data_IF_195365801897
#
_entry.id   IF_195365801897
#
_cell.length_a   1.000
_cell.length_b   1.000
_cell.length_c   1.000
_cell.angle_alpha   90.00
_cell.angle_beta   90.00
_cell.angle_gamma   90.00
#
_symmetry.space_group_name_H-M   'P 1'
#
loop_
_entity.id
_entity.type
_entity.pdbx_description
1 polymer ?
#
# COMPACT_ATOMS: atom_id res chain seq x y z
N UNK A 1 82.90 -29.65 57.56
CA UNK A 1 81.39 -29.75 56.55
C UNK A 1 80.25 -29.54 57.76
N UNK A 2 79.34 -28.49 57.07
CA UNK A 2 78.97 -26.97 57.30
C UNK A 2 77.70 -27.09 58.62
N UNK A 3 77.58 -25.79 59.46
CA UNK A 3 76.31 -24.65 58.61
C UNK A 3 76.47 -23.47 59.72
N UNK A 4 76.64 -22.09 58.67
CA UNK A 4 76.87 -20.64 59.25
C UNK A 4 75.09 -20.70 59.59
N UNK A 5 74.86 -20.15 60.37
CA UNK A 5 73.50 -19.56 60.31
C UNK A 5 73.61 -17.93 60.68
N UNK A 6 73.66 -17.25 59.69
CA UNK A 6 73.44 -15.40 60.56
C UNK A 6 72.16 -14.96 60.89
N UNK A 7 71.84 -14.39 61.59
CA UNK A 7 70.72 -13.36 61.87
C UNK A 7 71.09 -11.90 62.19
N UNK A 8 70.22 -11.09 61.44
CA UNK A 8 69.82 -10.21 60.95
C UNK A 8 68.89 -9.51 61.33
N UNK A 9 68.75 -8.17 61.65
CA UNK A 9 67.41 -7.62 62.41
C UNK A 9 66.88 -6.64 61.29
N UNK A 10 65.05 -6.57 61.32
CA UNK A 10 64.25 -5.79 60.46
C UNK A 10 64.37 -4.70 61.69
N UNK A 11 64.59 -3.51 60.94
CA UNK A 11 63.62 -2.20 61.45
C UNK A 11 62.11 -2.30 60.75
N UNK A 12 61.60 -1.20 61.66
CA UNK A 12 60.04 -0.90 60.89
C UNK A 12 60.16 -0.02 59.88
N UNK A 13 60.46 0.29 58.39
CA UNK A 13 59.79 1.02 57.57
C UNK A 13 58.56 1.78 57.44
N UNK A 14 57.80 2.79 57.86
CA UNK A 14 56.46 2.90 57.21
C UNK A 14 56.24 3.54 56.22
N UNK A 15 55.43 2.51 55.77
CA UNK A 15 54.94 3.10 54.07
C UNK A 15 54.62 3.89 54.09
N UNK A 16 54.59 5.03 52.95
CA UNK A 16 53.95 6.60 52.80
C UNK A 16 51.90 5.87 52.46
N UNK A 17 50.88 6.95 52.68
CA UNK A 17 49.78 6.53 52.83
C UNK A 17 49.46 6.31 50.90
N UNK A 18 48.77 5.37 50.75
CA UNK A 18 48.22 5.03 49.36
C UNK A 18 47.39 6.84 48.90
N UNK A 19 48.42 7.06 47.54
CA UNK A 19 47.33 8.52 47.49
C UNK A 19 45.83 8.00 47.25
N UNK A 20 44.85 9.79 47.66
CA UNK A 20 43.55 9.53 47.06
C UNK A 20 43.42 9.07 46.02
N UNK A 21 42.24 7.84 45.91
CA UNK A 21 41.98 7.44 44.90
C UNK A 21 41.27 8.88 44.14
N UNK A 22 41.34 8.40 42.65
CA UNK A 22 40.67 9.49 41.64
C UNK A 22 39.08 9.87 42.35
N UNK A 23 38.37 10.86 42.03
CA UNK A 23 37.02 11.01 42.57
C UNK A 23 36.33 9.89 41.27
N UNK A 24 35.82 9.38 42.02
CA UNK A 24 35.04 8.53 41.43
C UNK A 24 34.19 9.17 40.22
N UNK A 25 34.65 9.29 38.52
CA UNK A 25 33.94 9.75 37.99
C UNK A 25 32.46 9.65 37.91
N UNK A 26 31.95 10.64 38.28
CA UNK A 26 30.61 10.72 38.51
C UNK A 26 29.33 10.45 36.80
N UNK A 27 28.82 9.29 36.54
CA UNK A 27 28.18 9.07 35.57
C UNK A 27 27.25 10.68 35.59
N UNK A 28 26.91 10.71 34.10
CA UNK A 28 25.75 11.73 34.33
C UNK A 28 24.90 11.16 33.25
N UNK A 29 23.24 12.65 33.17
CA UNK A 29 22.25 11.92 32.02
C UNK A 29 22.12 13.09 31.42
N UNK A 30 21.50 12.59 30.13
CA UNK A 30 20.32 13.74 29.44
C UNK A 30 19.63 14.46 30.21
N UNK A 31 19.38 15.67 30.15
CA UNK A 31 18.24 16.97 30.85
C UNK A 31 17.44 17.18 30.12
N UNK A 32 17.93 17.41 28.36
CA UNK A 32 16.56 18.06 27.62
C UNK A 32 17.41 17.55 26.15
N UNK A 33 16.08 17.25 25.22
CA UNK A 33 16.43 17.39 24.01
C UNK A 33 15.22 18.14 22.92
N UNK A 34 15.94 19.34 22.15
CA UNK A 34 14.68 20.16 21.42
C UNK A 34 15.71 19.87 20.07
N UNK A 35 14.43 20.13 19.67
CA UNK A 35 14.90 20.41 17.61
C UNK A 35 14.10 21.19 17.58
N UNK A 36 15.07 22.81 16.64
CA UNK A 36 14.08 24.10 16.40
C UNK A 36 13.78 24.58 18.02
N UNK A 37 13.95 24.55 19.64
CA UNK A 37 13.72 25.11 20.36
C UNK A 37 12.17 24.22 21.11
N UNK A 38 11.69 23.22 20.15
CA UNK A 38 10.67 22.15 21.02
C UNK A 38 11.22 21.18 21.34
N UNK A 39 10.28 20.63 22.44
CA UNK A 39 10.39 19.16 22.98
C UNK A 39 9.26 18.53 22.90
N UNK A 40 9.13 17.43 22.20
CA UNK A 40 8.40 16.74 21.47
C UNK A 40 8.33 15.46 21.93
N UNK A 41 8.69 15.28 22.84
CA UNK A 41 9.74 13.65 23.25
C UNK A 41 10.93 13.46 21.95
N UNK A 42 10.45 11.94 21.67
CA UNK A 42 12.16 11.44 21.08
C UNK A 42 11.40 11.16 19.55
N UNK A 43 10.53 11.49 19.01
CA UNK A 43 10.02 11.44 17.45
C UNK A 43 9.11 12.91 17.04
N UNK A 44 9.83 12.96 15.79
CA UNK A 44 9.63 14.66 15.61
C UNK A 44 8.83 14.62 14.30
N UNK A 45 7.80 15.28 13.35
CA UNK A 45 7.55 15.63 12.21
C UNK A 45 7.43 16.80 11.68
N UNK A 46 7.79 17.27 10.41
CA UNK A 46 7.40 18.32 9.93
C UNK A 46 8.52 19.24 10.26
N UNK A 47 9.90 18.73 10.04
CA UNK A 47 11.35 19.13 10.87
C UNK A 47 11.68 20.20 9.51
N UNK A 48 11.86 21.64 9.62
CA UNK A 48 12.20 22.36 8.46
C UNK A 48 13.92 21.60 8.38
N UNK A 49 14.28 21.56 6.98
CA UNK A 49 15.88 21.11 6.24
C UNK A 49 16.69 21.60 6.86
N UNK A 50 17.39 22.01 7.32
CA UNK A 50 17.92 22.71 8.48
C UNK A 50 18.14 22.35 9.60
N UNK A 51 17.60 21.70 10.42
CA UNK A 51 17.02 21.61 11.95
C UNK A 51 18.12 21.95 12.60
N UNK A 52 17.79 22.86 14.10
CA UNK A 52 18.98 22.91 14.78
C UNK A 52 18.71 21.81 16.22
N UNK A 53 19.75 21.11 16.17
CA UNK A 53 19.29 19.79 17.33
C UNK A 53 20.08 20.31 18.66
N UNK A 54 19.23 20.47 19.84
CA UNK A 54 20.34 20.55 21.20
C UNK A 54 19.89 19.53 22.02
N UNK A 55 21.22 18.86 22.47
CA UNK A 55 21.48 17.88 23.64
C UNK A 55 21.92 18.57 25.05
N UNK A 56 21.31 18.65 25.81
CA UNK A 56 21.28 18.99 27.32
C UNK A 56 21.76 18.18 28.17
N UNK A 57 22.64 18.17 28.85
CA UNK A 57 22.96 17.02 29.80
C UNK A 57 23.44 17.95 31.57
N UNK A 58 23.13 17.29 32.38
CA UNK A 58 23.47 17.50 33.80
C UNK A 58 24.84 17.66 34.09
N UNK A 59 25.51 18.07 33.20
CA UNK A 59 27.05 18.05 33.57
C UNK A 59 27.69 18.89 32.46
N UNK A 60 28.70 19.35 32.28
CA UNK A 60 29.59 19.96 31.22
C UNK A 60 30.10 19.18 30.43
N UNK A 61 29.91 19.32 29.07
CA UNK A 61 30.86 17.96 28.57
C UNK A 61 32.34 18.16 28.46
N UNK A 62 32.85 16.96 27.98
CA UNK A 62 34.62 17.38 27.15
C UNK A 62 33.78 17.39 26.24
N UNK A 63 34.22 18.87 25.32
CA UNK A 63 34.00 18.87 23.60
C UNK A 63 34.63 18.18 22.84
N UNK A 64 36.05 17.33 23.27
CA UNK A 64 36.68 16.41 22.23
C UNK A 64 35.69 14.59 22.43
N UNK A 65 35.02 14.82 23.17
CA UNK A 65 34.87 13.47 22.91
C UNK A 65 33.07 13.25 22.32
N UNK A 66 32.29 14.56 21.87
CA UNK A 66 31.32 14.89 21.14
C UNK A 66 31.31 14.39 19.45
N UNK A 67 32.06 14.71 18.62
CA UNK A 67 32.31 13.99 17.55
C UNK A 67 32.21 12.87 17.23
N UNK A 68 32.74 12.15 18.03
CA UNK A 68 33.10 10.53 18.41
C UNK A 68 31.58 10.07 18.81
N UNK A 69 31.04 10.45 19.81
CA UNK A 69 29.78 10.22 20.46
C UNK A 69 28.72 10.44 19.83
N UNK A 70 28.57 11.40 18.90
CA UNK A 70 27.42 11.90 18.40
C UNK A 70 27.57 11.40 17.00
N UNK A 71 26.32 10.97 16.15
CA UNK A 71 26.02 10.44 14.75
C UNK A 71 24.19 10.80 14.64
N UNK A 72 24.49 11.89 13.42
CA UNK A 72 23.39 12.28 12.39
C UNK A 72 23.34 11.21 11.48
N UNK A 73 22.68 10.82 10.99
CA UNK A 73 21.99 9.61 9.75
C UNK A 73 20.61 9.94 8.92
N UNK A 74 21.02 9.51 7.62
CA UNK A 74 19.57 9.24 7.08
C UNK A 74 18.46 7.93 7.35
N UNK A 75 17.88 8.21 6.36
CA UNK A 75 16.62 6.60 6.51
C UNK A 75 17.50 5.22 6.17
N UNK A 76 18.60 5.36 5.33
CA UNK A 76 19.26 4.46 4.70
C UNK A 76 19.96 4.11 5.19
N UNK A 77 21.18 4.76 6.26
CA UNK A 77 21.97 5.01 7.30
C UNK A 77 23.12 5.79 7.31
N UNK A 78 23.07 6.15 5.99
CA UNK A 78 24.43 7.17 5.56
C UNK A 78 24.38 8.14 6.50
N UNK A 79 25.71 8.51 6.79
CA UNK A 79 26.13 9.63 8.06
C UNK A 79 25.92 11.03 6.85
N UNK A 80 24.99 11.92 7.83
CA UNK A 80 25.07 13.92 7.25
C UNK A 80 26.31 14.19 8.19
N UNK A 81 26.89 15.50 7.99
CA UNK A 81 27.69 16.00 7.73
C UNK A 81 27.15 17.03 8.68
N UNK A 82 27.60 17.91 9.36
CA UNK A 82 27.13 18.78 10.63
C UNK A 82 28.14 19.37 11.43
N UNK A 83 28.00 20.75 11.94
CA UNK A 83 28.29 21.69 12.82
C UNK A 83 28.01 21.64 13.93
N UNK A 84 29.23 21.53 15.22
CA UNK A 84 28.72 21.66 16.55
C UNK A 84 29.26 23.07 17.15
N UNK A 85 28.05 23.25 17.89
CA UNK A 85 28.62 24.56 19.07
C UNK A 85 28.22 24.02 20.82
N UNK A 86 28.66 25.32 21.84
CA UNK A 86 28.18 25.06 22.72
C UNK A 86 27.69 25.81 23.72
N UNK A 87 26.69 25.50 24.34
CA UNK A 87 26.03 26.43 24.91
C UNK A 87 26.06 25.91 26.63
N UNK A 88 25.47 27.04 27.53
CA UNK A 88 25.07 26.75 28.83
C UNK A 88 26.26 26.31 29.36
N UNK A 89 27.78 26.93 29.48
CA UNK A 89 28.59 26.30 30.09
C UNK A 89 28.97 24.61 29.80
N UNK A 90 28.99 24.23 28.45
CA UNK A 90 29.44 23.54 28.23
C UNK A 90 28.55 22.31 28.29
N UNK A 91 27.67 22.43 29.27
CA UNK A 91 26.59 21.10 29.30
C UNK A 91 25.25 21.31 27.97
N UNK A 92 25.22 22.11 26.94
CA UNK A 92 24.30 21.94 25.98
C UNK A 92 25.73 21.90 24.32
N UNK A 93 25.39 20.39 23.85
CA UNK A 93 26.20 21.05 22.48
C UNK A 93 24.80 21.24 21.23
N UNK A 94 24.69 21.67 20.29
CA UNK A 94 24.23 22.12 19.51
C UNK A 94 24.33 21.76 18.18
N UNK A 95 23.42 20.93 17.28
CA UNK A 95 23.86 20.14 15.83
C UNK A 95 23.75 21.24 14.78
N UNK A 96 23.97 21.57 14.00
CA UNK A 96 23.57 21.64 13.27
C UNK A 96 23.41 21.31 11.52
N UNK A 97 22.82 20.56 10.47
CA UNK A 97 23.65 19.86 9.35
C UNK A 97 24.20 21.02 8.06
N UNK A 98 25.65 20.41 7.90
CA UNK A 98 25.94 21.43 6.96
C UNK A 98 25.30 21.81 5.56
N UNK A 99 24.93 21.05 5.17
CA UNK A 99 23.36 21.35 4.11
C UNK A 99 22.02 20.89 4.66
N UNK A 100 21.27 21.49 3.69
CA UNK A 100 19.85 21.23 3.74
C UNK A 100 19.60 19.53 3.56
N UNK A 101 18.94 19.11 4.54
CA UNK A 101 18.30 17.70 4.49
C UNK A 101 17.52 17.29 3.55
N UNK A 102 17.31 16.12 2.94
CA UNK A 102 16.05 15.94 2.01
C UNK A 102 15.24 15.75 2.75
N UNK A 103 14.05 16.69 1.91
CA UNK A 103 12.42 16.49 2.07
C UNK A 103 11.91 15.03 2.45
N UNK A 104 10.91 14.93 3.18
CA UNK A 104 10.15 14.28 3.63
C UNK A 104 10.78 12.74 4.04
N UNK A 105 11.88 13.01 4.46
CA UNK A 105 13.16 12.24 5.24
C UNK A 105 12.96 11.66 6.25
N UNK A 106 12.69 10.44 7.03
CA UNK A 106 13.45 10.38 8.36
C UNK A 106 14.87 10.42 8.49
N UNK A 107 15.34 11.15 9.37
CA UNK A 107 16.26 11.17 9.71
C UNK A 107 16.68 10.47 11.63
N UNK A 108 17.72 10.01 12.03
CA UNK A 108 18.14 9.45 13.52
C UNK A 108 19.57 10.28 13.83
N UNK A 109 19.27 10.99 14.70
CA UNK A 109 20.23 11.49 15.46
C UNK A 109 20.49 10.59 17.00
N UNK A 110 21.53 10.54 17.36
CA UNK A 110 22.60 9.83 18.42
C UNK A 110 23.00 10.39 19.26
N UNK A 111 23.41 10.24 20.90
CA UNK A 111 23.96 10.28 21.52
C UNK A 111 24.41 8.69 22.04
N UNK A 112 25.90 8.29 22.00
CA UNK A 112 26.22 6.90 22.61
C UNK A 112 27.12 7.36 23.88
N UNK A 113 26.79 6.64 25.08
CA UNK A 113 27.64 6.17 26.48
C UNK A 113 29.16 6.14 26.58
N UNK A 114 29.73 6.74 25.32
CA UNK A 114 30.93 6.93 25.30
C UNK A 114 31.02 8.22 24.93
N UNK A 115 29.62 9.33 25.38
CA UNK A 115 30.29 10.69 26.24
C UNK A 115 30.82 11.06 26.98
N UNK A 116 31.55 12.36 26.94
CA UNK A 116 32.39 12.25 28.54
C UNK A 116 31.65 13.59 29.16
N UNK A 117 31.82 14.06 30.16
CA UNK A 117 31.47 15.01 31.23
C UNK A 117 33.02 15.48 30.92
N UNK A 118 33.12 16.79 31.44
CA UNK A 118 34.39 17.16 31.91
C UNK A 118 35.15 16.95 33.33
N UNK A 119 34.41 16.27 33.96
CA UNK A 119 34.92 15.26 35.48
C UNK A 119 35.07 13.81 34.94
N UNK A 120 35.19 13.59 33.48
CA UNK A 120 35.43 12.22 33.20
C UNK A 120 34.42 11.10 33.01
N UNK A 121 33.27 11.42 33.59
CA UNK A 121 32.11 10.40 33.92
C UNK A 121 31.53 10.50 32.28
N UNK A 122 30.90 9.11 32.22
CA UNK A 122 30.33 8.56 31.11
C UNK A 122 29.02 9.30 30.72
N UNK A 123 28.20 9.34 30.08
CA UNK A 123 26.93 9.04 29.73
C UNK A 123 25.97 7.87 30.22
N UNK A 124 25.07 7.87 31.28
CA UNK A 124 24.31 6.72 31.47
C UNK A 124 23.85 5.90 30.88
N UNK A 125 22.79 6.35 29.86
CA UNK A 125 21.98 6.04 28.44
C UNK A 125 22.58 6.58 27.24
N UNK A 126 22.36 5.63 26.35
CA UNK A 126 22.21 6.07 24.75
C UNK A 126 20.98 7.13 24.56
N UNK A 127 21.08 8.45 24.05
CA UNK A 127 20.30 9.19 23.53
C UNK A 127 19.60 8.89 22.35
N UNK A 128 18.67 8.89 21.63
CA UNK A 128 17.75 8.88 19.93
C UNK A 128 16.86 9.62 19.74
N UNK A 129 16.70 10.35 18.71
CA UNK A 129 15.91 11.07 18.52
C UNK A 129 15.63 10.84 17.20
N UNK A 130 14.07 10.16 16.49
CA UNK A 130 14.06 10.68 15.23
C UNK A 130 13.33 11.55 14.75
N UNK A 131 13.49 11.93 13.43
CA UNK A 131 12.68 13.07 13.03
C UNK A 131 12.55 12.87 11.29
N UNK A 132 11.28 13.73 11.47
CA UNK A 132 11.16 13.63 9.22
C UNK A 132 10.99 15.53 9.26
N UNK A 133 11.76 15.26 7.98
CA UNK A 133 11.75 16.75 7.58
C UNK A 133 10.46 16.92 6.56
N UNK A 134 10.10 18.06 6.39
CA UNK A 134 8.89 18.68 6.11
C UNK A 134 9.07 18.94 4.59
N UNK A 135 7.68 18.74 3.98
CA UNK A 135 8.29 18.87 2.27
C UNK A 135 8.71 19.94 1.72
N UNK A 136 9.22 19.81 0.54
CA UNK A 136 9.72 20.75 0.18
C UNK A 136 8.70 21.67 -0.87
N UNK A 137 8.08 22.37 -0.71
CA UNK A 137 6.71 23.05 -1.44
C UNK A 137 7.42 23.71 -2.47
N UNK A 138 8.46 23.65 -2.47
CA UNK A 138 8.82 24.52 -3.94
C UNK A 138 8.52 23.42 -5.46
N UNK A 139 7.81 24.35 -6.63
CA UNK A 139 7.54 23.77 -7.59
C UNK A 139 8.97 22.94 -8.44
N UNK A 140 8.72 21.82 -8.60
CA UNK A 140 9.68 21.16 -9.38
C UNK A 140 9.60 20.94 -10.93
N UNK A 141 8.64 21.46 -11.22
CA UNK A 141 7.65 21.33 -12.97
C UNK A 141 6.43 23.02 -12.80
N UNK A 142 6.51 23.37 -13.56
CA UNK A 142 5.54 23.85 -13.96
C UNK A 142 4.36 23.34 -13.50
N UNK A 143 3.42 24.15 -12.72
CA UNK A 143 1.78 23.55 -12.63
C UNK A 143 0.96 23.21 -13.94
N UNK A 144 0.24 22.29 -13.78
CA UNK A 144 -0.64 22.17 -14.54
C UNK A 144 -2.18 22.14 -14.55
N UNK A 145 -2.54 22.67 -15.63
CA UNK A 145 -3.90 22.95 -14.80
C UNK A 145 -4.45 21.19 -14.82
N UNK A 146 -6.16 21.18 -14.36
CA UNK A 146 -6.93 20.02 -13.82
C UNK A 146 -6.60 18.99 -15.44
N UNK A 147 -6.87 19.67 -16.11
CA UNK A 147 -7.28 19.17 -17.14
C UNK A 147 -5.62 18.39 -18.11
N UNK A 148 -4.85 19.13 -17.68
CA UNK A 148 -3.75 18.59 -18.14
C UNK A 148 -3.30 17.83 -17.09
N UNK A 149 -3.02 17.84 -15.91
CA UNK A 149 -2.72 16.99 -14.80
C UNK A 149 -3.58 15.11 -15.19
N UNK A 150 -4.96 15.34 -15.48
CA UNK A 150 -5.41 14.25 -15.80
C UNK A 150 -5.13 13.77 -17.17
N UNK A 151 -4.95 14.72 -18.12
CA UNK A 151 -4.30 13.96 -19.00
C UNK A 151 -2.83 13.15 -18.64
N UNK A 152 -2.65 13.78 -18.57
CA UNK A 152 -0.53 12.89 -18.17
C UNK A 152 -0.90 11.96 -17.10
N UNK A 153 -1.43 12.04 -15.87
CA UNK A 153 -2.17 10.87 -15.08
C UNK A 153 -2.59 9.80 -16.13
N UNK A 154 -4.17 9.77 -16.66
CA UNK A 154 -4.16 8.53 -17.54
C UNK A 154 -3.32 8.47 -18.50
N UNK A 155 -2.21 9.05 -19.00
CA UNK A 155 -1.38 8.55 -20.10
C UNK A 155 -0.60 7.69 -19.68
N UNK A 156 0.38 7.72 -18.47
CA UNK A 156 0.98 7.77 -17.58
C UNK A 156 0.75 6.27 -17.47
N UNK A 157 -0.10 5.93 -16.29
CA UNK A 157 -0.99 4.67 -16.23
C UNK A 157 -1.47 3.60 -17.39
N UNK A 158 -1.70 4.37 -17.98
CA UNK A 158 -2.24 3.64 -19.39
C UNK A 158 -0.74 2.59 -19.88
N UNK A 159 0.41 3.34 -19.91
CA UNK A 159 1.79 2.62 -20.16
C UNK A 159 1.93 1.05 -19.46
N UNK A 160 1.52 1.06 -18.03
CA UNK A 160 1.57 -0.28 -17.43
C UNK A 160 0.04 -0.95 -17.95
N UNK A 161 -0.41 -0.60 -18.66
CA UNK A 161 -1.23 -2.09 -19.33
C UNK A 161 -1.09 -2.19 -20.99
N UNK A 162 -0.09 -0.87 -21.79
CA UNK A 162 0.09 -0.72 -22.88
C UNK A 162 1.34 -1.26 -23.40
N UNK A 163 2.44 -0.46 -22.72
CA UNK A 163 4.00 -1.06 -22.84
C UNK A 163 4.44 -2.09 -21.91
N UNK A 164 3.80 -2.10 -20.67
CA UNK A 164 4.41 -3.20 -19.13
C UNK A 164 3.24 -4.17 -19.54
N UNK A 165 1.97 -4.64 -20.58
CA UNK A 165 1.40 -5.59 -21.02
C UNK A 165 2.34 -6.80 -21.44
N UNK A 166 1.81 -8.23 -20.83
CA UNK A 166 3.03 -9.13 -21.42
C UNK A 166 2.99 -9.27 -23.15
N UNK A 167 3.78 -9.90 -23.37
CA UNK A 167 4.42 -9.49 -25.08
C UNK A 167 3.26 -10.53 -25.59
N UNK A 168 3.50 -11.24 -25.07
CA UNK A 168 2.87 -12.90 -26.22
C UNK A 168 1.25 -12.86 -25.59
N UNK A 169 0.34 -12.60 -24.42
CA UNK A 169 -0.48 -12.84 -24.25
C UNK A 169 -1.77 -11.15 -24.04
N UNK A 170 -1.20 -10.27 -24.18
CA UNK A 170 -1.07 -8.51 -23.70
C UNK A 170 -1.73 -8.43 -22.81
N UNK A 171 -2.17 -8.94 -22.18
CA UNK A 171 -2.64 -9.59 -20.76
C UNK A 171 -1.65 -8.62 -19.95
N UNK A 172 -2.66 -8.33 -18.51
CA UNK A 172 -1.88 -6.95 -17.75
C UNK A 172 -0.87 -7.82 -16.58
N UNK A 173 -0.10 -7.97 -16.51
CA UNK A 173 0.94 -8.15 -15.35
C UNK A 173 0.17 -7.93 -13.72
N UNK A 174 0.28 -8.89 -12.90
CA UNK A 174 -0.21 -8.82 -11.76
C UNK A 174 0.98 -7.07 -10.83
N UNK A 175 1.86 -7.03 -10.87
CA UNK A 175 2.77 -6.22 -10.28
C UNK A 175 3.99 -5.92 -11.52
N UNK A 176 4.76 -4.65 -10.95
CA UNK A 176 5.92 -4.20 -11.61
C UNK A 176 6.78 -5.11 -11.22
N UNK A 177 7.09 -5.37 -9.87
CA UNK A 177 8.12 -6.22 -9.61
C UNK A 177 8.04 -7.75 -8.74
N UNK A 178 7.64 -7.89 -9.37
CA UNK A 178 6.82 -9.47 -9.29
C UNK A 178 8.14 -10.31 -11.00
N UNK A 179 6.87 -12.01 -10.89
CA UNK A 179 7.22 -12.20 -12.04
C UNK A 179 6.61 -11.96 -13.03
N UNK A 180 7.44 -11.79 -14.28
CA UNK A 180 7.23 -11.03 -15.77
C UNK A 180 5.95 -11.95 -16.34
N UNK A 181 5.84 -13.22 -15.88
CA UNK A 181 5.09 -13.96 -16.50
C UNK A 181 3.49 -14.30 -16.05
N UNK A 182 3.65 -13.66 -14.92
CA UNK A 182 2.16 -14.03 -14.19
C UNK A 182 1.10 -12.40 -14.60
N UNK A 183 0.24 -12.90 -14.85
CA UNK A 183 -0.62 -11.97 -15.37
C UNK A 183 -2.08 -12.41 -14.14
N UNK A 184 -2.81 -11.20 -14.56
CA UNK A 184 -4.07 -11.30 -13.77
C UNK A 184 -5.37 -10.89 -14.62
N UNK A 185 -6.36 -12.08 -14.15
CA UNK A 185 -7.59 -12.16 -14.92
C UNK A 185 -8.44 -10.80 -15.14
N UNK A 186 -8.62 -10.70 -13.95
CA UNK A 186 -9.41 -9.26 -12.85
C UNK A 186 -8.84 -8.40 -13.86
N UNK A 187 -7.38 -8.10 -13.15
CA UNK A 187 -6.88 -6.58 -13.63
C UNK A 187 -6.16 -5.89 -15.34
N UNK A 188 -6.47 -7.61 -15.68
CA UNK A 188 -6.52 -7.61 -17.12
C UNK A 188 -7.71 -6.87 -17.85
N UNK A 189 -9.26 -7.48 -17.39
CA UNK A 189 -10.00 -6.85 -17.40
C UNK A 189 -10.25 -4.93 -17.32
N UNK A 190 -9.87 -4.59 -16.26
CA UNK A 190 -9.07 -3.28 -16.65
C UNK A 190 -8.59 -2.19 -17.36
N UNK A 191 -7.82 -3.28 -18.45
CA UNK A 191 -6.84 -2.93 -18.82
C UNK A 191 -7.18 -3.24 -20.20
N UNK A 192 -8.06 -3.91 -20.41
CA UNK A 192 -9.20 -3.77 -21.62
C UNK A 192 -9.96 -2.34 -21.47
N UNK A 193 -10.50 -2.00 -20.88
CA UNK A 193 -11.27 -0.72 -20.75
C UNK A 193 -10.41 0.72 -20.43
N UNK A 194 -8.97 0.53 -20.19
CA UNK A 194 -7.97 1.62 -20.06
C UNK A 194 -7.67 1.74 -22.24
N UNK A 195 -7.30 0.60 -22.26
CA UNK A 195 -7.10 0.57 -24.03
C UNK A 195 -8.22 1.12 -24.55
N UNK A 196 -9.25 1.24 -24.62
CA UNK A 196 -10.16 2.11 -25.15
C UNK A 196 -10.42 3.15 -24.55
N UNK A 197 -9.97 3.98 -23.30
CA UNK A 197 -10.01 4.98 -23.00
C UNK A 197 -9.18 5.64 -23.85
N UNK A 198 -7.34 5.11 -24.09
CA UNK A 198 -7.13 5.29 -24.66
C UNK A 198 -6.94 5.88 -26.39
N UNK A 199 -7.46 4.80 -26.78
CA UNK A 199 -8.41 5.01 -28.20
C UNK A 199 -8.99 6.42 -28.93
N UNK A 200 -10.09 6.69 -26.99
CA UNK A 200 -10.64 7.88 -27.22
C UNK A 200 -10.02 9.43 -26.97
N UNK A 201 -8.85 9.04 -26.03
CA UNK A 201 -7.87 10.21 -25.59
C UNK A 201 -7.08 10.62 -27.20
N UNK A 202 -7.06 9.86 -27.70
CA UNK A 202 -5.74 9.66 -29.00
C UNK A 202 -3.88 9.18 -28.57
N UNK A 203 -4.52 8.78 -27.81
CA UNK A 203 -2.66 7.99 -27.19
C UNK A 203 -2.21 7.02 -28.10
N UNK A 204 -3.31 6.08 -28.37
CA UNK A 204 -3.15 5.11 -29.50
C UNK A 204 -4.10 5.20 -30.61
N UNK A 205 -4.01 4.72 -32.12
CA UNK A 205 -4.49 4.84 -33.18
C UNK A 205 -6.17 3.51 -32.72
N UNK A 206 -7.30 3.54 -33.42
CA UNK A 206 -8.42 2.57 -32.98
C UNK A 206 -7.67 1.29 -34.13
N UNK A 207 -6.75 1.12 -34.99
CA UNK A 207 -6.14 0.30 -35.41
C UNK A 207 -4.78 -0.43 -34.46
N UNK A 208 -4.45 0.32 -33.75
CA UNK A 208 -3.65 -0.41 -32.72
C UNK A 208 -4.48 -0.73 -31.69
N UNK A 209 -5.50 -0.32 -31.01
CA UNK A 209 -6.18 -0.85 -29.82
C UNK A 209 -6.74 -2.01 -30.61
N UNK A 210 -7.28 -2.20 -31.88
CA UNK A 210 -7.69 -3.35 -32.17
C UNK A 210 -7.16 -4.74 -32.39
N UNK A 211 -5.80 -4.59 -32.86
CA UNK A 211 -4.94 -5.21 -33.20
C UNK A 211 -4.50 -5.64 -31.76
N UNK A 212 -4.09 -4.93 -30.54
CA UNK A 212 -4.01 -5.72 -29.54
C UNK A 212 -5.36 -6.28 -28.68
N UNK A 213 -6.11 -5.48 -28.72
CA UNK A 213 -7.58 -6.08 -28.47
C UNK A 213 -7.79 -7.98 -29.30
N UNK A 214 -7.45 -8.08 -30.11
CA UNK A 214 -7.39 -9.44 -31.06
C UNK A 214 -6.22 -10.27 -30.57
N UNK A 215 -5.25 -9.98 -30.10
CA UNK A 215 -4.45 -11.24 -29.26
C UNK A 215 -5.00 -11.06 -27.63
N UNK A 216 -5.01 -10.21 -27.53
CA UNK A 216 -6.00 -10.34 -25.59
C UNK A 216 -6.97 -11.42 -25.94
N UNK A 217 -7.80 -11.08 -26.85
CA UNK A 217 -8.89 -12.10 -26.90
C UNK A 217 -8.82 -13.32 -27.83
N UNK A 218 -8.03 -13.66 -28.84
CA UNK A 218 -7.28 -14.71 -29.03
C UNK A 218 -6.61 -15.60 -28.42
N UNK A 219 -5.76 -15.04 -27.08
CA UNK A 219 -5.25 -15.85 -26.31
C UNK A 219 -6.20 -16.39 -24.92
N UNK A 220 -6.87 -15.26 -24.78
CA UNK A 220 -7.99 -16.11 -23.79
C UNK A 220 -9.00 -17.03 -24.12
N UNK A 221 -9.51 -16.98 -25.75
CA UNK A 221 -10.16 -17.78 -26.08
C UNK A 221 -9.60 -19.16 -26.57
N UNK A 222 -8.81 -19.20 -26.79
CA UNK A 222 -7.69 -20.60 -27.59
C UNK A 222 -6.61 -20.93 -26.69
N UNK A 223 -5.93 -20.03 -25.87
CA UNK A 223 -4.58 -20.41 -25.19
C UNK A 223 -5.14 -20.51 -23.59
N UNK A 224 -5.50 -19.44 -22.69
CA UNK A 224 -5.92 -19.79 -21.60
C UNK A 224 -6.74 -20.43 -20.76
N UNK A 225 -5.94 -21.32 -19.69
CA UNK A 225 -7.04 -22.22 -18.99
C UNK A 225 -8.21 -21.57 -18.71
N UNK A 226 -9.38 -22.21 -18.91
CA UNK A 226 -10.43 -22.21 -18.08
C UNK A 226 -11.36 -22.94 -16.96
N UNK A 227 -11.63 -23.20 -16.57
CA UNK A 227 -12.76 -24.05 -14.91
C UNK A 227 -14.16 -23.81 -15.31
N UNK A 228 -15.34 -24.97 -16.12
CA UNK A 228 -16.50 -24.57 -16.41
C UNK A 228 -16.59 -23.14 -16.82
N UNK A 229 -15.84 -23.05 -17.71
CA UNK A 229 -15.68 -21.34 -18.45
C UNK A 229 -15.37 -20.66 -17.94
N UNK A 230 -15.00 -20.22 -16.36
CA UNK A 230 -14.50 -19.14 -15.75
C UNK A 230 -13.02 -19.09 -15.90
N UNK A 231 -12.43 -18.41 -15.40
CA UNK A 231 -10.42 -18.20 -15.76
C UNK A 231 -10.41 -18.05 -14.20
N UNK A 232 -9.07 -18.76 -13.75
CA UNK A 232 -8.25 -18.39 -12.45
C UNK A 232 -8.16 -17.12 -12.43
N UNK A 233 -7.26 -16.98 -11.04
CA UNK A 233 -6.91 -14.98 -10.63
C UNK A 233 -5.94 -14.71 -11.13
N UNK A 234 -4.67 -15.88 -11.61
CA UNK A 234 -3.41 -15.71 -11.95
C UNK A 234 -3.65 -17.02 -13.44
N UNK A 235 -2.49 -16.58 -14.36
CA UNK A 235 -1.93 -16.84 -15.49
C UNK A 235 -0.66 -17.09 -15.92
N UNK A 236 0.15 -17.95 -16.29
CA UNK A 236 1.19 -17.93 -17.05
C UNK A 236 0.63 -17.02 -18.41
N UNK A 237 1.28 -15.76 -18.57
CA UNK A 237 0.54 -14.74 -19.60
C UNK A 237 1.58 -15.28 -21.23
N UNK A 238 2.40 -16.53 -21.01
CA UNK A 238 3.18 -17.17 -21.91
C UNK A 238 2.36 -18.16 -22.78
N UNK A 239 1.59 -18.85 -21.35
CA UNK A 239 1.49 -20.43 -21.85
C UNK A 239 -0.29 -20.81 -21.69
N UNK A 240 -0.69 -19.75 -20.89
CA UNK A 240 -2.31 -19.89 -20.28
C UNK A 240 -2.29 -20.83 -19.07
N UNK A 241 -1.03 -21.45 -18.84
CA UNK A 241 -1.89 -22.06 -17.84
C UNK A 241 -2.05 -21.64 -16.14
N UNK A 242 -3.09 -22.23 -15.69
CA UNK A 242 -3.77 -21.52 -14.19
C UNK A 242 -1.93 -21.05 -13.20
N UNK A 243 -2.20 -20.33 -12.42
CA UNK A 243 -1.24 -19.85 -11.53
C UNK A 243 -1.87 -19.93 -10.06
N UNK A 244 -1.42 -21.12 -9.41
CA UNK A 244 -2.32 -20.61 -7.59
C UNK A 244 -1.95 -19.38 -7.28
N UNK A 245 -3.05 -19.07 -6.52
CA UNK A 245 -2.82 -18.12 -5.81
C UNK A 245 -2.54 -18.41 -4.38
N UNK A 246 -3.00 -19.27 -4.02
CA UNK A 246 -2.98 -20.21 -2.66
C UNK A 246 -3.04 -21.86 -3.00
N UNK A 247 -3.01 -22.44 -1.88
CA UNK A 247 -3.31 -23.94 -1.79
C UNK A 247 -4.38 -24.60 -2.59
N UNK A 248 -5.39 -24.08 -2.19
CA UNK A 248 -6.57 -24.66 -2.60
C UNK A 248 -7.10 -23.90 -3.77
N UNK A 249 -6.57 -22.61 -4.02
CA UNK A 249 -7.09 -21.96 -4.97
C UNK A 249 -6.25 -21.61 -6.50
N UNK A 250 -6.54 -22.57 -7.14
CA UNK A 250 -5.91 -22.95 -8.24
C UNK A 250 -6.76 -23.82 -9.53
N UNK A 251 -7.78 -23.42 -9.81
CA UNK A 251 -8.87 -23.68 -10.08
C UNK A 251 -9.76 -22.04 -10.93
N UNK A 252 -11.44 -21.65 -11.17
CA UNK A 252 -11.36 -21.01 -11.17
C UNK A 252 -11.92 -19.70 -9.87
N UNK A 253 -11.72 -18.32 -10.42
CA UNK A 253 -12.15 -17.22 -9.15
C UNK A 253 -12.98 -16.62 -10.46
N UNK A 254 -14.09 -16.75 -9.85
CA UNK A 254 -15.56 -16.16 -10.49
C UNK A 254 -15.55 -14.49 -10.16
N UNK A 255 -14.90 -14.22 -9.34
CA UNK A 255 -14.88 -12.50 -9.04
C UNK A 255 -13.83 -12.18 -10.40
N UNK A 256 -12.79 -12.22 -10.39
CA UNK A 256 -12.35 -11.88 -11.24
C UNK A 256 -12.39 -12.16 -12.54
N UNK A 257 -12.77 -13.71 -13.05
CA UNK A 257 -13.71 -13.56 -14.21
C UNK A 257 -14.63 -12.60 -14.14
N UNK A 258 -15.48 -12.05 -13.45
CA UNK A 258 -16.65 -10.69 -13.84
C UNK A 258 -16.06 -9.68 -13.86
N UNK A 259 -14.61 -9.26 -13.42
CA UNK A 259 -13.97 -8.12 -13.84
C UNK A 259 -13.73 -8.32 -15.28
N UNK A 260 -12.92 -9.73 -15.38
CA UNK A 260 -12.41 -10.05 -16.93
C UNK A 260 -13.82 -9.59 -18.12
N UNK A 261 -14.55 -10.15 -17.91
CA UNK A 261 -15.91 -10.03 -18.66
C UNK A 261 -16.71 -8.79 -18.85
N UNK A 262 -16.89 -7.63 -17.32
CA UNK A 262 -16.97 -6.60 -17.66
C UNK A 262 -16.43 -5.98 -19.05
N UNK A 263 -14.52 -5.90 -18.66
CA UNK A 263 -13.61 -4.88 -19.75
C UNK A 263 -14.60 -5.84 -21.56
N UNK A 264 -14.41 -7.07 -21.29
CA UNK A 264 -14.69 -7.55 -22.77
C UNK A 264 -15.86 -7.26 -23.03
N UNK A 265 -17.01 -6.95 -22.25
CA UNK A 265 -18.15 -6.53 -23.08
C UNK A 265 -18.25 -5.49 -23.14
N UNK A 266 -17.52 -4.41 -22.43
CA UNK A 266 -17.03 -2.97 -22.89
C UNK A 266 -16.12 -2.83 -23.92
N UNK A 267 -15.45 -3.96 -24.19
CA UNK A 267 -14.74 -3.81 -25.97
C UNK A 267 -15.41 -4.40 -27.02
N UNK A 268 -16.72 -5.24 -26.64
CA UNK A 268 -17.45 -5.78 -27.88
C UNK A 268 -18.30 -4.65 -28.29
N UNK A 269 -19.10 -3.67 -27.23
CA UNK A 269 -19.61 -2.84 -27.31
C UNK A 269 -18.81 -0.96 -28.09
N UNK A 270 -17.68 -1.29 -27.89
CA UNK A 270 -16.85 -0.41 -28.74
C UNK A 270 -16.33 -0.31 -29.87
N UNK A 271 -15.88 -1.58 -30.46
CA UNK A 271 -15.48 -2.17 -31.24
C UNK A 271 -16.91 -2.55 -32.84
N UNK A 272 -17.57 -1.75 -32.83
CA UNK A 272 -19.06 -2.20 -33.19
C UNK A 272 -18.84 -1.52 -35.40
N UNK A 273 -17.36 -1.73 -35.68
CA UNK A 273 -17.96 -1.57 -36.70
C UNK A 273 -18.40 -2.57 -37.87
N UNK A 274 -18.87 -2.74 -39.07
CA UNK A 274 -19.27 -3.64 -39.95
C UNK A 274 -18.36 -4.27 -40.32
N UNK A 275 -16.91 -3.99 -40.80
CA UNK A 275 -15.87 -4.28 -41.04
C UNK A 275 -15.29 -6.32 -40.52
N UNK A 276 -14.86 -7.05 -40.80
CA UNK A 276 -14.66 -8.45 -40.80
C UNK A 276 -13.79 -8.50 -39.89
N UNK A 277 -13.08 -7.49 -39.78
CA UNK A 277 -12.17 -7.79 -38.41
C UNK A 277 -12.99 -7.40 -36.78
N UNK A 278 -13.67 -6.04 -36.63
CA UNK A 278 -14.51 -6.13 -35.73
C UNK A 278 -15.15 -6.42 -35.38
N UNK A 279 -15.92 -7.68 -36.36
CA UNK A 279 -17.04 -8.63 -36.54
C UNK A 279 -16.28 -10.00 -35.84
N UNK A 280 -15.04 -10.01 -36.63
CA UNK A 280 -14.46 -11.41 -35.97
C UNK A 280 -14.43 -10.76 -34.25
N UNK A 281 -13.26 -10.18 -33.95
CA UNK A 281 -12.91 -9.68 -32.26
C UNK A 281 -14.67 -10.10 -31.58
N UNK A 282 -16.03 -8.97 -31.75
CA UNK A 282 -17.05 -9.06 -30.87
C UNK A 282 -17.31 -10.55 -30.99
N UNK A 283 -17.30 -11.78 -32.24
CA UNK A 283 -17.80 -13.25 -31.96
C UNK A 283 -16.51 -13.78 -31.08
N UNK A 284 -15.54 -13.40 -30.81
CA UNK A 284 -14.67 -13.98 -29.74
C UNK A 284 -14.63 -13.82 -28.94
N UNK A 285 -15.15 -12.42 -28.67
CA UNK A 285 -15.93 -11.75 -27.22
C UNK A 285 -16.95 -12.62 -26.74
N UNK A 286 -18.08 -12.69 -27.70
CA UNK A 286 -18.92 -13.29 -27.55
C UNK A 286 -19.03 -15.06 -26.86
N UNK A 287 -18.09 -15.53 -27.59
CA UNK A 287 -17.68 -17.21 -27.30
C UNK A 287 -16.81 -17.06 -25.97
N UNK A 288 -16.35 -16.67 -25.48
CA UNK A 288 -16.04 -16.36 -24.32
C UNK A 288 -16.50 -16.13 -23.33
N UNK A 289 -17.60 -14.98 -23.81
CA UNK A 289 -18.80 -14.60 -22.23
C UNK A 289 -19.76 -15.45 -22.02
N UNK A 290 -20.12 -16.50 -23.16
CA UNK A 290 -21.25 -17.48 -23.28
C UNK A 290 -21.15 -18.90 -22.77
N UNK A 291 -19.01 -18.84 -22.10
CA UNK A 291 -19.09 -19.88 -22.09
C UNK A 291 -18.64 -20.09 -20.32
N UNK A 292 -18.97 -18.97 -19.99
CA UNK A 292 -18.99 -19.12 -18.26
C UNK A 292 -19.93 -19.73 -17.84
N UNK A 293 -20.12 -20.57 -17.07
CA UNK A 293 -21.25 -21.72 -16.41
C UNK A 293 -21.57 -21.05 -15.28
N UNK A 294 -22.08 -19.34 -15.39
CA UNK A 294 -22.46 -19.10 -13.71
C UNK A 294 -22.93 -19.61 -13.00
N UNK A 295 -24.31 -20.62 -13.35
CA UNK A 295 -25.21 -21.43 -12.66
C UNK A 295 -24.15 -22.50 -11.82
N UNK A 296 -22.99 -23.12 -12.54
CA UNK A 296 -22.15 -23.99 -12.14
C UNK A 296 -21.90 -23.66 -10.36
N UNK A 297 -21.24 -22.02 -10.62
CA UNK A 297 -20.51 -21.37 -9.31
C UNK A 297 -21.76 -21.34 -8.14
N UNK A 298 -23.05 -22.39 -7.85
CA UNK A 298 -23.99 -22.43 -7.00
C UNK A 298 -23.91 -23.46 -6.12
N UNK A 299 -22.78 -24.21 -6.41
CA UNK A 299 -22.24 -25.53 -5.51
C UNK A 299 -23.94 -26.63 -5.76
N UNK A 300 -24.34 -27.41 -6.39
CA UNK A 300 -25.67 -27.75 -5.94
C UNK A 300 -26.48 -26.97 -6.07
N UNK A 301 -26.84 -25.93 -7.21
CA UNK A 301 -28.10 -24.96 -7.05
C UNK A 301 -28.27 -24.21 -5.96
N UNK A 302 -27.37 -24.09 -5.01
CA UNK A 302 -27.71 -23.66 -4.26
C UNK A 302 -28.23 -21.61 -3.95
N UNK A 303 -28.93 -21.20 -3.57
CA UNK A 303 -29.22 -19.72 -3.91
C UNK A 303 -28.04 -18.70 -3.37
N UNK A 304 -26.78 -19.03 -4.08
CA UNK A 304 -25.77 -17.91 -3.54
C UNK A 304 -24.89 -17.93 -4.56
N UNK A 305 -23.92 -17.30 -4.79
CA UNK A 305 -22.18 -17.84 -5.70
C UNK A 305 -21.39 -18.29 -5.21
N UNK A 306 -20.49 -19.03 -5.45
CA UNK A 306 -19.07 -19.40 -4.98
C UNK A 306 -18.06 -18.60 -5.22
N UNK A 307 -17.00 -18.16 -4.64
CA UNK A 307 -16.27 -17.42 -5.43
C UNK A 307 -14.74 -18.50 -6.42
N UNK A 308 -15.12 -19.74 -5.72
CA UNK A 308 -14.28 -20.26 -6.10
C UNK A 308 -14.25 -21.81 -6.35
N UNK A 309 -13.96 -22.28 -7.71
CA UNK A 309 -14.07 -23.75 -7.60
C UNK A 309 -12.63 -24.71 -8.67
N UNK A 310 -12.28 -25.39 -7.77
CA UNK A 310 -11.28 -26.40 -8.22
C UNK A 310 -11.30 -27.79 -8.63
N UNK A 311 -10.86 -28.22 -10.03
CA UNK A 311 -10.15 -29.31 -9.98
C UNK A 311 -9.65 -30.39 -9.31
N UNK A 312 -9.05 -30.02 -7.89
CA UNK A 312 -8.05 -30.73 -7.34
C UNK A 312 -9.19 -31.29 -5.54
N UNK A 313 -10.07 -29.57 -5.42
CA UNK A 313 -10.25 -29.11 -4.26
C UNK A 313 -12.00 -28.77 -4.34
N UNK A 314 -12.47 -28.98 -5.49
CA UNK A 314 -14.11 -28.78 -5.52
C UNK A 314 -13.97 -27.75 -5.09
N UNK A 315 -14.91 -27.47 -3.82
CA UNK A 315 -15.47 -26.33 -3.02
C UNK A 315 -14.72 -26.03 -1.85
N UNK A 316 -13.74 -26.72 -1.42
CA UNK A 316 -13.13 -26.54 0.01
C UNK A 316 -13.05 -25.57 -0.03
N UNK A 317 -12.23 -23.98 -0.90
CA UNK A 317 -12.05 -22.90 -0.81
C UNK A 317 -13.19 -22.27 0.50
N UNK A 318 -14.64 -22.86 0.08
CA UNK A 318 -15.72 -22.88 0.42
C UNK A 318 -16.10 -21.35 0.84
N UNK A 319 -16.07 -20.30 0.31
CA UNK A 319 -16.28 -19.03 0.03
C UNK A 319 -17.32 -18.65 -0.88
N UNK A 320 -18.41 -18.32 -0.14
CA UNK A 320 -19.93 -17.43 -0.71
C UNK A 320 -19.49 -16.13 -0.94
N UNK A 321 -19.69 -15.83 -2.30
CA UNK A 321 -19.93 -14.21 -2.47
C UNK A 321 -21.45 -13.33 -1.70
N UNK A 322 -20.99 -12.49 -0.45
CA UNK A 322 -21.50 -11.89 0.01
C UNK A 322 -21.69 -11.00 0.33
N UNK A 323 -23.05 -9.82 -0.17
CA UNK A 323 -22.56 -8.21 -0.05
C UNK A 323 -22.43 -7.52 1.56
N UNK A 324 -22.06 -6.35 1.43
CA UNK A 324 -21.43 -5.54 0.47
C UNK A 324 -19.92 -5.47 0.41
N UNK A 325 -19.74 -5.39 -0.90
CA UNK A 325 -18.60 -5.47 -1.16
C UNK A 325 -18.12 -5.27 -2.51
N UNK A 326 -17.17 -5.37 -2.80
CA UNK A 326 -16.54 -5.07 -4.23
C UNK A 326 -17.12 -5.83 -5.87
N UNK A 327 -17.82 -7.29 -5.13
CA UNK A 327 -18.31 -7.96 -6.14
C UNK A 327 -19.67 -7.78 -6.72
N UNK A 328 -19.92 -7.15 -6.94
CA UNK A 328 -21.68 -6.64 -7.09
C UNK A 328 -21.76 -7.05 -8.77
N UNK A 329 -20.50 -6.90 -9.33
CA UNK A 329 -21.05 -7.13 -11.22
C UNK A 329 -20.75 -8.65 -11.07
N UNK A 330 -20.57 -9.35 -10.34
CA UNK A 330 -20.49 -11.19 -10.41
C UNK A 330 -21.98 -11.59 -10.40
N UNK A 331 -22.90 -10.68 -9.73
CA UNK A 331 -23.98 -11.39 -9.65
C UNK A 331 -24.83 -10.58 -10.82
N UNK A 332 -24.65 -9.17 -11.17
CA UNK A 332 -25.04 -8.85 -12.15
C UNK A 332 -24.90 -9.40 -13.51
N UNK A 333 -23.69 -9.37 -13.89
CA UNK A 333 -23.15 -10.38 -14.94
C UNK A 333 -23.79 -12.07 -14.84
N UNK A 334 -24.06 -12.68 -14.04
CA UNK A 334 -24.36 -14.10 -13.65
C UNK A 334 -26.29 -13.77 -14.48
N UNK A 335 -26.50 -12.85 -13.66
CA UNK A 335 -28.67 -12.85 -13.99
C UNK A 335 -28.27 -12.43 -15.84
N UNK A 336 -27.44 -11.71 -15.66
CA UNK A 336 -27.34 -11.50 -17.25
C UNK A 336 -26.67 -11.90 -18.39
N UNK A 337 -26.60 -13.24 -18.04
CA UNK A 337 -25.63 -14.51 -19.25
C UNK A 337 -27.46 -15.12 -19.38
N UNK A 338 -27.09 -15.42 -21.30
CA UNK A 338 -28.17 -15.98 -21.77
C UNK A 338 -28.01 -17.25 -21.61
N UNK A 339 -27.00 -18.05 -21.03
CA UNK A 339 -26.72 -19.35 -21.68
C UNK A 339 -26.48 -20.40 -20.33
N UNK A 340 -25.75 -19.79 -19.09
CA UNK A 340 -25.81 -20.19 -17.94
C UNK A 340 -26.38 -19.54 -16.67
N UNK A 341 -27.48 -18.75 -16.95
CA UNK A 341 -27.91 -17.64 -16.06
C UNK A 341 -28.42 -17.84 -15.03
N UNK A 342 -28.81 -17.37 -13.71
CA UNK A 342 -28.84 -17.64 -12.14
C UNK A 342 -30.39 -16.79 -11.99
N UNK A 343 -31.01 -17.63 -11.29
CA UNK A 343 -32.55 -17.21 -10.60
C UNK A 343 -32.48 -16.02 -9.61
N UNK A 344 -33.52 -15.16 -9.93
CA UNK A 344 -33.50 -13.83 -8.68
C UNK A 344 -32.89 -14.07 -7.76
N UNK A 345 -33.36 -15.05 -6.88
CA UNK A 345 -33.28 -16.00 -5.96
C UNK A 345 -31.69 -16.19 -5.39
N UNK A 346 -30.78 -15.94 -6.41
CA UNK A 346 -29.82 -16.18 -5.93
C UNK A 346 -29.13 -14.82 -5.83
N UNK A 347 -29.10 -14.06 -6.40
CA UNK A 347 -28.86 -12.40 -5.58
C UNK A 347 -29.92 -11.92 -4.20
N UNK A 348 -30.94 -12.49 -4.31
CA UNK A 348 -31.57 -11.94 -2.83
C UNK A 348 -31.41 -12.78 -2.00
N UNK A 349 -30.94 -14.03 -1.70
CA UNK A 349 -30.88 -14.60 -0.68
C UNK A 349 -28.99 -14.84 -0.28
N UNK A 350 -28.42 -14.61 -2.02
CA UNK A 350 -27.21 -14.73 -1.66
C UNK A 350 -26.36 -13.61 -1.04
N UNK A 351 -26.15 -12.98 -2.11
CA UNK A 351 -25.86 -11.59 -1.96
C UNK A 351 -26.32 -10.12 -0.90
N UNK A 352 -27.72 -10.63 -1.13
CA UNK A 352 -28.30 -9.58 -0.21
C UNK A 352 -28.28 -10.02 1.12
N UNK A 353 -28.73 -11.61 1.13
CA UNK A 353 -29.05 -11.99 2.41
C UNK A 353 -27.79 -11.68 3.78
N UNK A 354 -26.44 -11.80 2.88
CA UNK A 354 -25.40 -11.20 4.04
C UNK A 354 -26.00 -10.64 5.59
N UNK A 355 -25.12 -10.78 6.64
CA UNK A 355 -25.46 -10.37 7.86
C UNK A 355 -25.18 -8.59 7.74
N UNK A 356 -25.27 -7.91 8.32
CA UNK A 356 -24.70 -6.50 7.68
C UNK A 356 -24.54 -5.88 5.96
N UNK A 357 -25.18 -6.51 5.64
CA UNK A 357 -25.60 -6.04 4.21
C UNK A 357 -26.15 -4.68 4.20
N UNK A 358 -26.94 -4.39 4.82
CA UNK A 358 -27.79 -2.94 5.01
C UNK A 358 -27.37 -2.21 6.38
N UNK A 359 -26.66 -1.34 6.20
CA UNK A 359 -26.24 -0.46 7.09
C UNK A 359 -26.76 0.64 7.76
N UNK A 360 -26.99 1.40 6.81
CA UNK A 360 -28.41 3.11 7.45
C UNK A 360 -27.56 3.83 8.72
N UNK A 361 -26.33 3.52 8.56
CA UNK A 361 -25.86 4.44 9.90
C UNK A 361 -25.43 5.65 9.36
N UNK A 362 -25.52 6.73 10.00
CA UNK A 362 -24.33 7.88 9.96
C UNK A 362 -22.84 7.85 10.12
N UNK A 363 -21.92 8.23 9.25
CA UNK A 363 -20.19 8.33 9.31
C UNK A 363 -20.45 9.84 9.17
N UNK A 364 -19.15 10.99 9.85
CA UNK A 364 -19.01 12.05 9.26
C UNK A 364 -20.10 13.01 8.90
N UNK A 365 -21.29 12.40 9.23
CA UNK A 365 -22.42 13.69 8.48
C UNK A 365 -22.87 12.72 7.31
N UNK A 366 -22.37 11.46 7.10
CA UNK A 366 -23.03 10.95 5.50
C UNK A 366 -23.68 9.66 6.18
N UNK A 367 -24.64 9.41 5.65
CA UNK A 367 -25.33 7.80 5.97
C UNK A 367 -24.67 6.96 4.83
N UNK A 368 -24.46 6.15 4.97
CA UNK A 368 -23.96 4.72 4.46
C UNK A 368 -25.19 3.38 3.84
N UNK A 369 -25.62 3.84 2.96
CA UNK A 369 -27.09 2.40 2.61
C UNK A 369 -26.23 1.06 3.31
N UNK A 370 -25.57 0.51 2.89
CA UNK A 370 -24.87 -0.45 2.93
C UNK A 370 -23.75 -1.28 3.24
N UNK A 371 -22.80 -2.08 3.80
CA UNK A 371 -21.69 -2.75 4.13
C UNK A 371 -21.36 -2.35 5.79
N UNK A 372 -20.43 -2.78 6.05
CA UNK A 372 -19.79 -2.62 7.22
C UNK A 372 -19.70 -1.49 7.68
N UNK A 373 -18.87 -1.40 9.40
CA UNK A 373 -19.38 0.59 9.57
C UNK A 373 -17.96 0.94 8.59
N UNK A 374 -18.31 2.19 8.29
CA UNK A 374 -17.24 3.01 7.96
C UNK A 374 -16.85 2.56 6.68
N UNK A 375 -17.73 0.93 5.53
CA UNK A 375 -17.70 1.23 4.09
C UNK A 375 -16.73 -0.05 3.94
N UNK A 376 -15.33 -0.04 4.26
CA UNK A 376 -13.99 -0.79 4.28
C UNK A 376 -13.16 -0.39 3.59
N UNK A 377 -12.52 -0.79 2.90
CA UNK A 377 -11.55 -0.86 1.51
C UNK A 377 -12.33 0.79 0.33
N UNK A 378 -11.63 1.23 -0.05
CA UNK A 378 -12.23 2.32 -1.05
C UNK A 378 -12.52 1.97 -2.23
N UNK A 379 -11.73 0.79 -2.38
CA UNK A 379 -12.38 -0.03 -4.11
C UNK A 379 -13.37 -0.75 -4.24
N UNK A 380 -14.17 -0.98 -3.08
CA UNK A 380 -15.66 -1.55 -2.87
C UNK A 380 -16.20 -0.89 -3.83
N UNK A 381 -15.84 0.22 -4.25
CA UNK A 381 -16.51 1.63 -4.96
C UNK A 381 -16.24 2.11 -6.04
N UNK A 382 -15.01 0.59 -6.63
CA UNK A 382 -14.93 1.17 -7.93
C UNK A 382 -15.08 -0.19 -8.81
N UNK A 383 -14.62 -1.12 -8.68
CA UNK A 383 -14.24 -2.29 -9.29
C UNK A 383 -15.54 -2.54 -10.23
N UNK A 384 -16.75 -2.44 -9.50
CA UNK A 384 -18.45 -2.92 -10.08
C UNK A 384 -18.63 -1.98 -11.16
N UNK A 385 -18.22 -0.65 -10.61
CA UNK A 385 -18.33 0.23 -11.27
C UNK A 385 -17.60 1.23 -12.22
N UNK A 386 -17.03 0.40 -13.00
CA UNK A 386 -15.98 0.37 -14.00
C UNK A 386 -16.80 0.68 -15.61
N UNK A 387 -18.01 -0.06 -14.90
CA UNK A 387 -18.83 -0.79 -16.15
C UNK A 387 -19.93 -0.14 -15.82
N UNK A 388 -20.68 -0.80 -15.17
CA UNK A 388 -22.07 -0.39 -14.80
C UNK A 388 -22.05 1.05 -13.81
N UNK A 389 -22.86 1.97 -14.45
CA UNK A 389 -22.95 2.71 -14.08
C UNK A 389 -23.89 3.33 -12.92
N UNK A 390 -23.69 3.53 -11.52
CA UNK A 390 -24.34 3.69 -10.45
C UNK A 390 -24.75 4.84 -10.69
N UNK A 391 -24.97 5.88 -11.54
CA UNK A 391 -25.35 7.19 -11.72
C UNK A 391 -27.29 6.72 -11.65
N UNK A 392 -28.06 7.01 -11.06
CA UNK A 392 -29.27 6.77 -11.50
C UNK A 392 -29.92 5.32 -11.27
N UNK A 393 -28.39 3.92 -11.00
CA UNK A 393 -28.85 3.05 -10.42
C UNK A 393 -29.11 2.52 -9.02
N UNK A 394 -30.29 1.86 -8.84
CA UNK A 394 -31.00 1.87 -7.64
C UNK A 394 -31.99 0.34 -7.74
N UNK A 395 -32.07 -0.53 -6.68
CA UNK A 395 -33.09 -1.15 -6.27
C UNK A 395 -33.56 -0.70 -5.25
N UNK A 396 -34.47 -2.14 -4.32
CA UNK A 396 -35.14 -2.08 -3.01
C UNK A 396 -34.25 -1.79 -2.19
N UNK A 397 -32.71 -1.99 -1.90
CA UNK A 397 -31.92 -1.50 -0.71
C UNK A 397 -30.89 -0.50 -1.01
N UNK A 398 -30.59 0.18 -1.91
CA UNK A 398 -29.64 1.32 -2.02
C UNK A 398 -30.07 2.37 -3.36
N UNK A 399 -29.49 3.18 -3.12
CA UNK A 399 -29.20 4.07 -4.78
C UNK A 399 -27.70 3.87 -4.45
N UNK A 400 -26.98 3.39 -6.05
CA UNK A 400 -25.80 3.21 -5.71
C UNK A 400 -24.25 4.12 -5.83
N UNK A 401 -25.16 5.55 -6.35
CA UNK A 401 -24.39 7.01 -6.67
C UNK A 401 -24.54 7.38 -5.21
N UNK A 402 -25.43 7.40 -4.24
CA UNK A 402 -25.50 7.94 -3.19
C UNK A 402 -24.49 6.66 -1.89
N UNK A 403 -24.43 5.05 -2.72
CA UNK A 403 -23.43 4.20 -1.84
C UNK A 403 -21.94 4.79 -2.17
N UNK A 404 -21.65 4.78 -3.19
CA UNK A 404 -20.17 4.60 -3.66
C UNK A 404 -19.63 6.41 -2.98
N UNK A 405 -21.06 7.27 -3.25
CA UNK A 405 -20.49 9.20 -2.75
C UNK A 405 -20.22 8.91 -1.24
N UNK A 406 -20.66 8.39 -1.13
CA UNK A 406 -20.82 8.49 0.42
C UNK A 406 -19.83 7.63 1.22
N UNK A 407 -19.77 6.77 0.36
CA UNK A 407 -18.55 5.56 0.80
C UNK A 407 -17.24 6.83 0.91
N UNK A 408 -16.89 7.11 -0.18
CA UNK A 408 -15.99 7.79 -0.41
C UNK A 408 -15.97 9.45 0.20
N UNK A 409 -17.34 9.80 0.45
CA UNK A 409 -16.71 11.18 2.11
C UNK A 409 -16.60 10.30 2.75
N UNK A 410 -16.58 9.00 3.98
CA UNK A 410 -16.45 8.38 4.90
C UNK A 410 -14.76 8.29 4.71
N UNK A 411 -14.47 8.01 3.70
CA UNK A 411 -12.82 7.58 3.40
C UNK A 411 -12.11 8.90 3.88
N UNK A 412 -12.61 9.74 2.96
CA UNK A 412 -11.97 11.04 3.21
C UNK A 412 -11.80 11.67 3.98
N UNK A 413 -13.19 12.14 5.07
CA UNK A 413 -12.94 12.93 6.02
C UNK A 413 -12.68 11.65 7.77
N UNK A 414 -12.65 10.09 7.51
CA UNK A 414 -11.64 9.50 8.21
C UNK A 414 -10.09 10.10 7.85
N UNK A 415 -9.80 10.48 7.00
CA UNK A 415 -8.49 10.65 6.83
C UNK A 415 -8.15 12.16 6.83
N UNK A 416 -8.81 12.68 6.67
CA UNK A 416 -9.27 14.41 7.14
C UNK A 416 -9.11 14.72 8.49
N UNK A 417 -9.74 13.81 9.68
CA UNK A 417 -9.83 13.89 10.95
C UNK A 417 -8.54 13.06 11.62
N UNK A 418 -7.86 12.06 10.96
CA UNK A 418 -6.75 11.56 11.48
C UNK A 418 -6.83 11.45 12.71
N UNK A 419 -7.73 10.54 13.45
CA UNK A 419 -7.68 9.48 14.33
C UNK A 419 -6.50 9.07 15.26
N UNK A 420 -5.99 8.58 14.60
CA UNK A 420 -4.42 8.21 14.66
C UNK A 420 -3.56 8.75 14.96
N UNK A 421 -2.96 10.38 14.20
CA UNK A 421 -2.38 11.16 14.14
C UNK A 421 -1.36 10.98 13.43
N UNK A 422 -1.57 9.92 12.37
CA UNK A 422 -0.46 9.95 11.28
C UNK A 422 0.03 10.94 10.61
N UNK A 423 1.52 10.96 10.35
CA UNK A 423 1.91 12.25 9.37
C UNK A 423 1.36 12.05 8.23
N UNK A 424 0.77 13.26 8.04
CA UNK A 424 1.03 13.92 6.26
C UNK A 424 -0.71 13.63 5.95
N UNK A 425 -1.40 12.60 6.80
CA UNK A 425 -3.46 12.91 6.18
C UNK A 425 -3.97 14.50 6.76
N UNK A 426 -4.66 14.67 5.64
CA UNK A 426 -5.06 16.17 5.84
C UNK A 426 -5.89 15.90 4.52
N UNK A 427 -6.96 16.79 4.41
CA UNK A 427 -7.74 17.49 3.13
C UNK A 427 -6.88 17.35 2.05
N UNK A 428 -5.87 17.21 1.91
CA UNK A 428 -5.32 17.53 0.71
C UNK A 428 -4.26 15.49 0.11
N UNK A 429 -4.31 14.59 1.44
CA UNK A 429 -3.95 13.31 1.38
C UNK A 429 -4.59 12.40 2.68
N UNK A 430 -5.21 11.10 1.04
CA UNK A 430 -6.19 10.82 1.87
C UNK A 430 -6.62 9.56 0.76
N UNK A 431 -7.23 8.97 1.30
CA UNK A 431 -7.55 7.70 0.55
C UNK A 431 -7.37 6.66 0.89
N UNK A 432 -7.81 5.47 1.59
CA UNK A 432 -7.59 4.15 2.59
C UNK A 432 -8.14 2.97 1.00
N UNK A 433 -7.42 2.19 0.88
CA UNK A 433 -7.75 0.92 -0.05
C UNK A 433 -6.64 -0.33 0.45
N UNK A 434 -6.99 -1.37 -0.01
CA UNK A 434 -6.30 -2.64 -0.27
C UNK A 434 -5.23 -2.01 -0.74
N UNK A 435 -3.64 -2.29 -0.64
CA UNK A 435 -2.69 -2.18 -0.78
C UNK A 435 -0.98 -2.56 -0.76
N UNK A 436 -0.35 -2.63 -1.37
CA UNK A 436 1.30 -2.33 -0.83
C UNK A 436 1.31 -1.97 0.40
N UNK A 437 2.30 -2.33 1.35
CA UNK A 437 2.38 -1.44 2.77
C UNK A 437 4.16 -1.47 2.24
N UNK A 438 4.92 -1.34 3.71
CA UNK A 438 6.14 -1.40 3.78
C UNK A 438 6.42 -2.91 4.88
N UNK A 439 6.71 -3.98 3.01
CA UNK A 439 7.40 -5.25 3.96
C UNK A 439 6.03 -6.07 3.78
N UNK A 440 5.17 -5.90 3.24
CA UNK A 440 3.70 -6.52 2.91
C UNK A 440 2.65 -6.12 1.89
N UNK A 441 1.56 -6.43 2.37
CA UNK A 441 0.07 -6.03 1.89
C UNK A 441 -0.98 -6.25 2.85
N UNK A 442 -2.08 -5.22 2.61
CA UNK A 442 -2.75 -5.11 3.69
C UNK A 442 -4.37 -4.82 2.93
N UNK A 443 -5.77 -4.63 3.60
CA UNK A 443 -7.04 -4.35 3.18
C UNK A 443 -7.16 -2.77 4.11
N UNK A 444 -6.31 -1.56 3.64
CA UNK A 444 -6.56 -0.90 4.87
C UNK A 444 -7.78 -0.11 4.05
N UNK A 445 -8.55 0.38 5.27
CA UNK A 445 -9.62 1.20 5.70
C UNK A 445 -9.96 1.94 6.60
N UNK A 446 -10.60 2.77 6.72
CA UNK A 446 -10.71 3.84 8.38
C UNK A 446 -10.70 2.54 9.27
N UNK A 447 -11.17 1.36 8.93
CA UNK A 447 -11.39 0.49 10.63
C UNK A 447 -9.98 -0.19 10.34
N UNK A 448 -9.15 -0.31 9.69
CA UNK A 448 -7.75 -0.96 9.36
C UNK A 448 -6.81 0.49 8.96
N UNK A 449 -6.56 0.67 9.49
CA UNK A 449 -5.53 2.18 8.95
C UNK A 449 -4.20 2.10 9.67
N UNK A 450 -3.35 1.96 8.50
CA UNK A 450 -1.68 1.31 8.96
C UNK A 450 -1.16 2.54 8.25
N UNK A 451 -1.66 3.64 7.96
CA UNK A 451 -1.05 5.09 7.76
C UNK A 451 -0.83 4.91 5.88
N UNK A 452 -1.13 4.17 5.21
CA UNK A 452 -1.25 3.51 3.98
C UNK A 452 -2.07 3.46 3.09
#
# INVERSE_FOLDING_TARGET
MPCFLLVAACGKDSAPAPDPAPPASSSFSLNALKINGSFNGFTYFNINRSPVLKFSFLAPLDQSTVATSFALKDKSGATINYTVSFENGDSTFVIQPTGLLNAITKHTASVSTALKSKSGGNLLFRAEVNFTTQIDSSRKFPALSDNALLDLVQQQTFKYFWDFGHPVSGLARERNNGDNNLVTSGGSGFGLMAIITAIHRGFITREQGLARMQTIVGFLKNTAQTFHGAYPHWLNGSTGVAIPFGTKDNGADLVETSYLVQGLLTCRQYFNGLGITETGLRNDINTICNRVEWNWFRNNNQNTLFWHWSPNYNWEMNMQIRGWNECLITYVLAASSTTFGIPRAVFDNGWKGAPGYVNGNNYYGFQLPLGTPLGGPLFFSHYSFLGINPNGLNDASANYATQTTNHTLVNYNYCKANPKGYYGYSDSIWGLTASDIEGGYTASSPTNDVSV
#
